data_IF_902459857056
#
_entry.id   IF_902459857056
#
_cell.length_a   1.000
_cell.length_b   1.000
_cell.length_c   1.000
_cell.angle_alpha   90.00
_cell.angle_beta   90.00
_cell.angle_gamma   90.00
#
_symmetry.space_group_name_H-M   'P 1'
#
loop_
_entity.id
_entity.type
_entity.pdbx_description
1 polymer ?
#
# COMPACT_ATOMS: atom_id res chain seq x y z
N UNK A 1 22.19 -46.13 65.35
CA UNK A 1 22.45 -44.63 66.30
C UNK A 1 21.30 -44.09 65.07
N UNK A 2 20.58 -43.51 65.60
CA UNK A 2 19.43 -42.71 65.30
C UNK A 2 19.85 -41.03 64.59
N UNK A 3 18.88 -41.06 63.55
CA UNK A 3 18.78 -39.88 62.31
C UNK A 3 17.60 -39.39 62.88
N UNK A 4 17.78 -38.01 63.03
CA UNK A 4 16.72 -36.87 63.46
C UNK A 4 16.27 -36.72 62.34
N UNK A 5 14.74 -36.25 61.89
CA UNK A 5 14.40 -35.72 60.59
C UNK A 5 13.66 -34.50 61.24
N UNK A 6 14.28 -33.47 60.49
CA UNK A 6 13.50 -31.97 61.06
C UNK A 6 12.64 -32.18 59.05
N UNK A 7 11.31 -31.77 59.23
CA UNK A 7 10.45 -31.70 58.58
C UNK A 7 10.03 -29.80 58.44
N UNK A 8 10.25 -29.57 57.13
CA UNK A 8 10.29 -27.45 57.05
C UNK A 8 8.99 -27.31 56.22
N UNK A 9 8.12 -27.20 56.61
CA UNK A 9 6.56 -26.59 56.33
C UNK A 9 7.17 -25.03 55.27
N UNK A 10 7.21 -25.49 53.99
CA UNK A 10 6.80 -24.26 53.46
C UNK A 10 5.48 -23.48 53.02
N UNK A 11 5.02 -22.99 53.30
CA UNK A 11 3.79 -21.87 52.88
C UNK A 11 4.20 -21.93 51.53
N UNK A 12 3.35 -22.11 50.76
CA UNK A 12 2.96 -21.70 49.69
C UNK A 12 1.65 -20.75 49.48
N UNK A 13 1.89 -19.29 49.58
CA UNK A 13 1.15 -18.10 49.25
C UNK A 13 0.43 -18.02 47.54
N UNK A 14 -0.58 -18.56 47.56
CA UNK A 14 -0.90 -19.06 45.86
C UNK A 14 -1.46 -16.96 46.24
N UNK A 15 -0.69 -16.29 45.00
CA UNK A 15 -0.56 -15.03 44.79
C UNK A 15 -1.82 -14.97 43.54
N UNK A 16 -3.11 -15.10 43.62
CA UNK A 16 -4.00 -15.55 42.46
C UNK A 16 -3.66 -13.85 41.86
N UNK A 17 -2.80 -13.75 40.74
CA UNK A 17 -3.23 -12.32 39.83
C UNK A 17 -4.41 -12.72 38.97
N UNK A 18 -5.49 -11.95 39.25
CA UNK A 18 -6.52 -11.48 39.02
C UNK A 18 -5.78 -10.79 37.11
N UNK A 19 -5.84 -11.54 36.22
CA UNK A 19 -5.51 -11.54 34.85
C UNK A 19 -7.14 -10.65 34.90
N UNK A 20 -6.96 -9.45 34.35
CA UNK A 20 -8.54 -8.79 33.87
C UNK A 20 -8.30 -9.02 32.46
N UNK A 21 -9.45 -9.65 31.70
CA UNK A 21 -9.55 -9.99 30.60
C UNK A 21 -9.83 -8.67 29.83
N UNK A 22 -9.22 -8.08 29.28
CA UNK A 22 -9.51 -6.75 28.57
C UNK A 22 -10.43 -7.13 27.52
N UNK A 23 -11.29 -6.18 27.45
CA UNK A 23 -12.72 -6.38 27.05
C UNK A 23 -12.28 -6.58 25.47
N UNK A 24 -12.98 -7.62 24.83
CA UNK A 24 -12.98 -7.62 23.47
C UNK A 24 -14.01 -6.82 22.51
N UNK A 25 -14.68 -5.78 23.38
CA UNK A 25 -15.73 -5.65 22.16
C UNK A 25 -16.43 -4.04 21.91
N UNK A 26 -14.90 -3.48 22.45
CA UNK A 26 -14.81 -1.49 21.63
C UNK A 26 -14.61 -1.48 20.30
N UNK A 27 -14.76 -2.26 19.56
CA UNK A 27 -14.23 -2.65 18.04
C UNK A 27 -15.72 -2.69 17.50
N UNK A 28 -16.78 -3.36 17.84
CA UNK A 28 -18.14 -3.47 17.70
C UNK A 28 -19.12 -2.92 16.78
N UNK A 29 -18.56 -1.46 17.03
CA UNK A 29 -19.15 -0.22 16.43
C UNK A 29 -18.26 0.65 16.37
N UNK A 30 -17.86 0.94 14.94
CA UNK A 30 -17.05 1.78 14.44
C UNK A 30 -16.30 2.37 15.85
N UNK A 31 -15.23 1.40 16.31
CA UNK A 31 -14.64 2.17 16.79
C UNK A 31 -14.30 3.38 17.42
N UNK A 32 -14.56 4.34 17.94
CA UNK A 32 -13.82 5.86 18.46
C UNK A 32 -13.25 5.35 19.69
N UNK A 33 -12.08 5.99 19.41
CA UNK A 33 -11.28 6.24 20.66
C UNK A 33 -12.05 6.99 21.21
N UNK A 34 -12.29 6.54 23.06
CA UNK A 34 -12.92 7.34 23.94
C UNK A 34 -12.59 8.71 24.00
N UNK A 35 -14.08 9.47 24.25
CA UNK A 35 -13.40 10.76 24.31
C UNK A 35 -14.11 12.33 23.34
N UNK A 36 -14.73 11.82 22.21
CA UNK A 36 -15.48 11.99 21.00
C UNK A 36 -16.80 12.26 21.68
N UNK A 37 -17.40 13.54 21.39
CA UNK A 37 -18.72 13.54 21.35
C UNK A 37 -19.35 13.30 20.00
N UNK A 38 -20.40 13.25 19.58
CA UNK A 38 -21.24 12.78 18.83
C UNK A 38 -20.59 13.07 17.23
N UNK A 39 -19.98 11.99 16.41
CA UNK A 39 -20.46 12.00 15.02
C UNK A 39 -18.59 12.48 14.08
N UNK A 40 -17.66 13.61 14.82
CA UNK A 40 -16.37 13.50 14.08
C UNK A 40 -15.19 12.87 14.51
N UNK A 41 -14.99 12.21 13.85
CA UNK A 41 -13.45 11.05 14.22
C UNK A 41 -12.55 11.84 14.09
N UNK A 42 -11.71 11.89 15.47
CA UNK A 42 -10.70 12.79 15.97
C UNK A 42 -9.04 12.74 15.41
N UNK A 43 -9.02 12.97 14.71
CA UNK A 43 -7.70 13.06 14.67
C UNK A 43 -6.31 13.28 15.20
N UNK A 44 -5.33 12.39 15.30
CA UNK A 44 -3.97 12.66 16.10
C UNK A 44 -3.02 13.60 15.76
N UNK A 45 -2.26 13.96 16.35
CA UNK A 45 -1.30 14.59 16.45
C UNK A 45 -0.55 14.32 14.97
N UNK A 46 -0.03 15.25 14.28
CA UNK A 46 1.61 14.47 13.03
C UNK A 46 2.33 14.15 14.06
N UNK A 47 3.01 12.71 13.80
CA UNK A 47 4.31 12.58 13.88
C UNK A 47 5.20 12.78 13.12
N UNK A 48 6.43 13.43 13.43
CA UNK A 48 7.34 14.15 12.52
C UNK A 48 7.95 12.70 12.00
N UNK A 49 8.46 12.20 10.74
CA UNK A 49 8.71 11.15 9.96
C UNK A 49 8.20 10.12 9.34
N UNK A 50 6.86 10.62 9.61
CA UNK A 50 5.46 9.26 9.61
C UNK A 50 4.94 9.84 8.50
N UNK A 51 4.46 8.45 7.74
CA UNK A 51 4.13 8.74 6.12
C UNK A 51 2.11 8.35 6.60
N UNK A 52 1.63 9.16 6.03
CA UNK A 52 0.40 8.77 5.55
C UNK A 52 -0.19 8.88 4.05
N UNK A 53 -0.16 7.97 2.94
CA UNK A 53 0.38 7.90 1.83
C UNK A 53 -1.05 7.28 0.84
N UNK A 54 -1.54 8.42 0.30
CA UNK A 54 -3.40 8.02 -0.39
C UNK A 54 -2.98 7.98 -1.72
N UNK A 55 -2.81 7.14 -2.55
CA UNK A 55 -3.53 7.30 -3.76
C UNK A 55 -4.61 7.45 -4.16
N UNK A 56 -4.87 8.28 -5.17
CA UNK A 56 -5.61 9.22 -5.87
C UNK A 56 -5.94 9.24 -6.95
N UNK A 57 -7.17 8.06 -7.57
CA UNK A 57 -7.09 7.85 -8.88
C UNK A 57 -7.76 9.71 -9.57
N UNK A 58 -7.54 9.08 -11.06
CA UNK A 58 -7.56 10.57 -11.65
C UNK A 58 -9.62 10.11 -12.35
N UNK A 59 -10.07 8.80 -11.93
CA UNK A 59 -11.44 8.81 -12.26
C UNK A 59 -12.30 9.01 -10.84
N UNK A 60 -11.48 8.78 -9.84
CA UNK A 60 -11.72 9.04 -8.28
C UNK A 60 -12.68 10.91 -8.49
N UNK A 61 -13.69 10.71 -7.18
CA UNK A 61 -14.34 11.90 -7.19
C UNK A 61 -13.89 12.31 -5.60
N UNK A 62 -13.71 11.97 -4.64
CA UNK A 62 -13.22 12.70 -3.44
C UNK A 62 -11.59 13.00 -3.63
N UNK A 63 -12.01 14.58 -2.64
CA UNK A 63 -10.64 15.17 -2.47
C UNK A 63 -10.27 14.50 -0.97
N UNK A 64 -9.08 14.44 -0.95
CA UNK A 64 -8.44 14.00 0.52
C UNK A 64 -8.45 15.04 1.42
N UNK A 65 -8.53 14.79 2.65
CA UNK A 65 -8.64 15.57 3.58
C UNK A 65 -6.94 15.87 4.27
N UNK A 66 -6.59 16.87 4.33
CA UNK A 66 -5.05 17.02 3.92
C UNK A 66 -4.34 17.70 5.69
N UNK A 67 -5.56 17.13 6.39
CA UNK A 67 -5.00 16.88 7.91
C UNK A 67 -5.06 15.17 8.43
N UNK A 68 -6.03 14.71 7.31
CA UNK A 68 -5.69 12.69 7.27
C UNK A 68 -4.46 12.07 6.17
N UNK A 69 -3.37 12.76 5.76
CA UNK A 69 -2.73 12.52 4.62
C UNK A 69 -1.37 13.37 4.77
N UNK A 70 -0.23 12.40 4.31
CA UNK A 70 1.37 13.38 4.66
C UNK A 70 1.61 13.92 3.01
N UNK A 71 1.06 12.60 2.17
CA UNK A 71 1.43 12.55 0.66
C UNK A 71 0.02 11.98 0.00
N UNK A 72 0.47 12.57 -1.01
CA UNK A 72 -0.32 12.36 -2.07
C UNK A 72 0.24 11.37 -3.62
N UNK A 73 -0.08 10.15 -3.95
CA UNK A 73 0.31 9.93 -4.87
C UNK A 73 -1.15 9.87 -6.03
N UNK A 74 -0.99 11.13 -7.13
CA UNK A 74 -2.15 11.11 -8.57
C UNK A 74 -1.56 9.67 -9.52
N UNK A 75 -2.96 9.05 -9.52
CA UNK A 75 -2.80 7.89 -10.65
C UNK A 75 -4.01 8.09 -11.84
N UNK A 76 -3.39 8.09 -12.26
CA UNK A 76 -1.90 8.29 -13.16
C UNK A 76 -1.81 9.25 -14.40
N UNK A 77 -0.51 8.74 -14.78
CA UNK A 77 -0.07 9.61 -15.72
C UNK A 77 0.35 8.44 -17.15
N UNK A 78 0.38 8.37 -17.85
CA UNK A 78 0.69 7.44 -18.82
C UNK A 78 1.73 7.85 -20.11
N UNK A 79 2.76 6.74 -20.43
CA UNK A 79 4.13 6.65 -21.19
C UNK A 79 3.45 6.44 -22.85
N UNK A 80 3.85 7.49 -23.77
CA UNK A 80 3.98 7.50 -25.16
C UNK A 80 4.73 6.75 -25.43
N UNK A 81 4.97 5.40 -26.20
CA UNK A 81 6.00 4.39 -26.85
C UNK A 81 5.70 4.34 -28.04
N UNK A 82 6.31 5.03 -29.45
CA UNK A 82 6.08 4.23 -30.96
C UNK A 82 7.14 4.01 -31.57
N UNK A 83 6.98 2.68 -31.68
CA UNK A 83 8.32 2.31 -32.76
C UNK A 83 9.36 2.12 -31.88
N UNK A 84 9.50 1.71 -30.61
CA UNK A 84 9.98 1.58 -29.56
C UNK A 84 10.65 2.54 -29.15
N UNK A 85 10.13 3.64 -29.51
CA UNK A 85 11.20 4.63 -28.86
C UNK A 85 9.89 5.65 -27.70
N UNK A 86 10.30 6.61 -26.69
CA UNK A 86 9.78 7.07 -25.85
C UNK A 86 9.04 8.27 -26.56
N UNK A 87 8.11 9.16 -26.79
CA UNK A 87 7.38 10.25 -27.35
C UNK A 87 6.98 11.15 -25.95
N UNK A 88 7.02 10.97 -25.31
CA UNK A 88 6.47 11.99 -23.76
C UNK A 88 5.74 10.96 -22.94
N UNK A 89 4.74 11.66 -22.29
CA UNK A 89 3.54 11.04 -21.35
C UNK A 89 2.23 12.02 -21.18
N UNK A 90 1.23 11.55 -20.59
CA UNK A 90 0.40 12.36 -20.16
C UNK A 90 -0.38 11.90 -18.96
N UNK A 91 -1.13 12.71 -18.34
CA UNK A 91 -2.01 12.50 -17.37
C UNK A 91 -3.50 11.89 -18.15
N UNK A 92 -3.86 10.83 -17.03
CA UNK A 92 -4.92 10.26 -17.65
C UNK A 92 -5.85 10.85 -16.94
N UNK A 93 -7.52 10.98 -17.60
CA UNK A 93 -8.17 11.54 -17.42
C UNK A 93 -8.28 13.11 -17.99
N UNK A 94 -8.49 14.00 -16.93
CA UNK A 94 -8.62 15.31 -17.25
C UNK A 94 -7.83 15.90 -16.30
N UNK A 95 -7.00 17.23 -17.15
CA UNK A 95 -5.91 18.25 -16.02
C UNK A 95 -6.32 18.75 -15.04
N UNK A 96 -8.01 18.97 -14.78
CA UNK A 96 -8.88 19.47 -13.92
C UNK A 96 -9.10 19.11 -12.72
N UNK A 97 -8.68 17.66 -12.50
CA UNK A 97 -8.93 16.90 -11.63
C UNK A 97 -7.49 17.29 -11.14
N UNK A 98 -6.13 16.96 -11.76
CA UNK A 98 -5.19 16.54 -11.45
C UNK A 98 -4.78 18.49 -10.41
N UNK A 99 -5.48 19.46 -10.96
CA UNK A 99 -5.19 20.84 -10.69
C UNK A 99 -5.76 20.77 -9.41
N UNK A 100 -6.81 20.17 -9.17
CA UNK A 100 -7.76 20.12 -7.87
C UNK A 100 -6.94 19.49 -6.79
N UNK A 101 -5.89 18.18 -7.17
CA UNK A 101 -4.81 17.93 -6.05
C UNK A 101 -3.98 18.72 -5.40
N UNK A 102 -3.54 18.89 -6.75
CA UNK A 102 -2.29 20.25 -6.66
C UNK A 102 -2.57 21.37 -5.78
N UNK A 103 -3.82 21.87 -5.80
CA UNK A 103 -4.32 22.85 -5.47
C UNK A 103 -4.35 22.65 -3.43
N UNK A 104 -4.08 21.34 -3.18
CA UNK A 104 -4.34 21.29 -1.95
C UNK A 104 -3.36 21.39 -0.96
N UNK A 105 -2.24 22.00 -1.86
CA UNK A 105 -0.60 22.32 -1.03
C UNK A 105 -1.16 23.60 -0.67
N UNK A 106 -1.94 24.36 -1.44
CA UNK A 106 -2.79 25.91 -0.70
C UNK A 106 -3.00 25.46 0.87
N UNK A 107 -3.52 24.82 0.97
CA UNK A 107 -4.11 24.01 2.29
C UNK A 107 -3.01 23.70 3.31
N UNK A 108 -2.34 23.15 2.61
CA UNK A 108 -1.23 22.36 4.01
C UNK A 108 0.30 22.40 3.09
N UNK A 109 1.33 22.76 3.68
CA UNK A 109 2.56 23.34 2.94
C UNK A 109 3.49 22.40 3.23
N UNK A 110 2.64 21.36 4.27
CA UNK A 110 3.73 20.34 4.36
C UNK A 110 3.13 18.55 3.72
N UNK A 111 2.17 19.20 2.90
CA UNK A 111 1.76 18.18 2.10
C UNK A 111 3.07 17.67 0.57
N UNK A 112 3.21 16.53 0.50
CA UNK A 112 3.47 16.16 -0.14
C UNK A 112 2.91 15.58 -1.94
N UNK A 113 3.36 16.00 -3.18
CA UNK A 113 2.43 15.32 -3.69
C UNK A 113 3.10 15.05 -5.14
N UNK A 114 2.61 13.58 -5.63
CA UNK A 114 3.90 12.68 -6.17
C UNK A 114 2.65 12.16 -7.99
N UNK A 115 3.38 12.64 -8.74
CA UNK A 115 2.79 11.79 -9.86
C UNK A 115 3.26 10.12 -10.18
N UNK A 116 2.39 9.62 -10.31
CA UNK A 116 2.37 8.29 -9.96
C UNK A 116 2.54 8.12 -12.21
N UNK A 117 2.94 6.91 -12.56
CA UNK A 117 3.27 6.45 -13.70
C UNK A 117 2.13 4.82 -13.72
N UNK A 118 1.77 4.70 -14.55
CA UNK A 118 0.97 3.23 -14.40
C UNK A 118 1.57 2.57 -15.93
N UNK A 119 2.10 1.41 -15.58
CA UNK A 119 2.06 0.89 -17.02
C UNK A 119 0.90 0.27 -18.29
N UNK A 120 -0.32 0.76 -17.23
CA UNK A 120 -1.89 0.56 -18.06
C UNK A 120 -1.88 1.64 -18.67
N UNK A 121 -2.38 1.60 -19.95
CA UNK A 121 -2.90 2.59 -21.38
C UNK A 121 -3.89 2.73 -21.55
N UNK A 122 -4.76 3.92 -21.29
CA UNK A 122 -6.25 4.33 -21.23
C UNK A 122 -6.11 5.06 -22.68
N UNK A 123 -5.45 5.51 -23.21
CA UNK A 123 -5.40 6.38 -24.64
C UNK A 123 -5.18 5.02 -25.88
N UNK A 124 -6.41 5.14 -26.31
CA UNK A 124 -6.39 4.39 -27.61
C UNK A 124 -5.80 4.84 -28.61
N UNK A 125 -5.29 6.18 -28.43
CA UNK A 125 -4.13 6.98 -29.71
C UNK A 125 -2.62 6.30 -29.15
N UNK A 126 -2.59 5.68 -27.80
CA UNK A 126 -1.41 5.33 -27.64
C UNK A 126 -1.02 3.75 -27.84
N UNK A 127 -0.44 3.66 -29.13
CA UNK A 127 -0.10 2.64 -29.64
C UNK A 127 0.49 1.69 -28.64
N UNK A 128 0.15 0.44 -28.10
CA UNK A 128 0.52 -0.20 -27.20
C UNK A 128 2.40 -0.58 -28.00
N UNK A 129 3.24 0.70 -27.89
CA UNK A 129 4.43 -0.01 -28.31
C UNK A 129 5.17 -0.32 -26.99
N UNK A 130 5.16 -1.13 -26.02
CA UNK A 130 5.67 -1.49 -25.20
C UNK A 130 6.18 -0.64 -23.67
N UNK A 131 5.20 0.32 -23.64
CA UNK A 131 5.73 1.42 -22.48
C UNK A 131 7.03 0.76 -21.98
N UNK A 132 6.82 0.74 -20.33
CA UNK A 132 7.95 0.91 -19.80
C UNK A 132 8.95 0.37 -20.16
N UNK A 133 8.84 -1.50 -20.44
CA UNK A 133 9.88 -2.14 -21.33
C UNK A 133 10.39 -1.54 -22.18
N UNK A 134 10.15 -0.71 -23.28
CA UNK A 134 10.81 0.01 -24.42
C UNK A 134 11.49 1.26 -23.75
N UNK A 135 10.67 1.87 -23.26
CA UNK A 135 10.81 3.27 -22.75
C UNK A 135 12.54 3.16 -22.17
N UNK A 136 12.30 2.40 -21.33
CA UNK A 136 13.52 2.34 -20.21
C UNK A 136 14.85 1.40 -20.70
N UNK A 137 14.50 0.78 -21.96
CA UNK A 137 15.53 -0.28 -22.36
C UNK A 137 17.24 0.21 -22.76
N UNK A 138 16.11 1.75 -23.10
CA UNK A 138 17.80 2.34 -23.97
C UNK A 138 17.76 3.90 -23.01
N UNK A 139 19.37 3.93 -22.92
CA UNK A 139 19.37 5.28 -21.90
C UNK A 139 19.13 6.72 -22.89
N UNK A 140 18.72 6.73 -23.91
CA UNK A 140 18.09 8.01 -24.58
C UNK A 140 16.77 7.75 -23.67
N UNK A 141 15.70 7.04 -24.01
CA UNK A 141 14.43 6.55 -23.52
C UNK A 141 14.63 7.14 -21.90
N UNK A 142 15.70 6.49 -21.05
CA UNK A 142 15.29 6.92 -19.60
C UNK A 142 16.09 8.50 -19.68
N UNK A 143 16.68 8.97 -20.00
CA UNK A 143 17.11 10.35 -19.94
C UNK A 143 15.64 11.47 -20.74
N UNK A 144 15.28 11.09 -21.54
CA UNK A 144 13.99 11.64 -21.98
C UNK A 144 13.11 11.92 -21.01
N UNK A 145 12.29 10.87 -21.28
CA UNK A 145 11.74 10.36 -19.94
C UNK A 145 12.23 10.80 -18.23
N UNK A 146 13.21 11.25 -17.62
CA UNK A 146 13.49 11.79 -16.50
C UNK A 146 13.30 12.79 -16.79
N UNK A 147 13.63 13.54 -17.90
CA UNK A 147 13.45 15.16 -18.49
C UNK A 147 12.51 15.77 -17.92
N UNK A 148 11.71 14.51 -19.06
CA UNK A 148 9.86 15.24 -18.79
C UNK A 148 9.40 15.57 -17.57
N UNK A 149 9.82 14.05 -16.55
CA UNK A 149 9.21 13.84 -15.34
C UNK A 149 9.95 15.46 -14.16
N UNK A 150 11.08 15.74 -14.33
CA UNK A 150 11.33 17.24 -13.60
C UNK A 150 10.88 18.55 -14.55
N UNK A 151 10.83 18.72 -15.40
CA UNK A 151 9.97 19.73 -16.56
C UNK A 151 8.77 19.59 -15.57
N UNK A 152 7.79 18.26 -15.73
CA UNK A 152 6.44 18.30 -15.21
C UNK A 152 6.25 18.55 -13.35
N UNK A 153 7.30 18.28 -12.52
CA UNK A 153 7.66 18.24 -11.37
C UNK A 153 7.75 19.77 -11.22
N UNK A 154 8.36 20.49 -12.32
CA UNK A 154 8.58 22.21 -12.09
C UNK A 154 7.17 23.11 -12.35
N UNK A 155 6.69 22.51 -13.91
CA UNK A 155 5.50 23.40 -13.97
C UNK A 155 4.17 23.26 -13.12
N UNK A 156 4.09 22.24 -12.12
CA UNK A 156 2.84 21.69 -11.30
C UNK A 156 3.64 22.09 -10.04
N UNK A 157 4.65 22.50 -9.54
CA UNK A 157 5.18 22.62 -8.20
C UNK A 157 4.93 21.19 -7.25
N UNK A 158 5.04 20.19 -7.76
CA UNK A 158 4.64 19.19 -7.02
C UNK A 158 6.15 18.19 -7.04
N UNK A 159 6.09 17.40 -5.78
CA UNK A 159 7.12 17.34 -4.95
C UNK A 159 7.99 15.79 -5.57
N UNK A 160 7.47 15.32 -6.74
CA UNK A 160 8.33 13.72 -7.62
C UNK A 160 7.43 13.05 -7.69
N UNK A 161 8.26 11.91 -8.13
CA UNK A 161 7.22 11.28 -9.07
C UNK A 161 7.26 9.37 -8.09
N UNK A 162 6.60 8.35 -8.97
CA UNK A 162 6.35 7.38 -8.49
C UNK A 162 6.09 6.63 -9.48
N UNK A 163 6.54 5.17 -9.42
CA UNK A 163 6.62 4.92 -10.77
C UNK A 163 5.60 3.41 -10.69
N UNK A 164 4.80 3.26 -11.33
CA UNK A 164 4.07 2.06 -11.22
C UNK A 164 4.25 1.29 -12.15
N UNK A 165 5.07 0.20 -12.28
CA UNK A 165 5.09 -0.93 -13.23
C UNK A 165 5.51 -1.92 -13.12
N UNK A 166 4.05 -2.67 -13.22
CA UNK A 166 3.68 -3.78 -13.10
C UNK A 166 3.56 -5.34 -13.80
N UNK A 167 4.96 -6.10 -13.85
CA UNK A 167 5.95 -5.99 -13.32
C UNK A 167 7.22 -5.85 -14.29
N UNK A 168 8.48 -5.36 -13.84
CA UNK A 168 9.34 -5.85 -14.37
C UNK A 168 9.66 -7.36 -14.87
N UNK A 169 9.84 -7.63 -16.36
CA UNK A 169 10.13 -9.19 -16.61
C UNK A 169 8.88 -9.85 -16.58
N UNK A 170 7.36 -9.32 -16.03
CA UNK A 170 6.20 -10.05 -16.42
C UNK A 170 4.83 -9.39 -16.78
N UNK A 171 4.60 -10.06 -17.45
CA UNK A 171 3.18 -9.58 -18.36
C UNK A 171 2.02 -9.85 -17.97
N UNK A 172 1.59 -9.68 -16.87
CA UNK A 172 0.43 -9.99 -16.08
C UNK A 172 -0.88 -9.80 -16.91
N UNK A 173 -0.58 -8.29 -17.70
CA UNK A 173 -1.98 -7.54 -17.94
C UNK A 173 -1.65 -7.62 -19.49
N UNK A 174 -0.86 -8.46 -19.93
CA UNK A 174 -0.54 -8.85 -21.57
C UNK A 174 0.22 -7.42 -22.19
N UNK A 175 1.06 -6.79 -21.55
CA UNK A 175 1.95 -5.95 -21.66
C UNK A 175 3.11 -6.69 -22.12
N UNK A 176 3.67 -5.68 -23.05
CA UNK A 176 5.14 -5.81 -23.35
C UNK A 176 6.14 -5.96 -22.46
N UNK A 177 7.11 -6.88 -22.16
CA UNK A 177 7.95 -7.21 -21.18
C UNK A 177 9.33 -7.59 -21.81
N UNK A 178 10.73 -7.50 -21.35
CA UNK A 178 11.73 -8.45 -21.66
C UNK A 178 12.26 -9.22 -20.29
N UNK A 179 11.90 -10.21 -20.09
CA UNK A 179 12.43 -11.15 -18.77
C UNK A 179 13.84 -11.13 -18.64
N UNK A 180 14.46 -10.46 -19.30
CA UNK A 180 16.20 -10.70 -19.58
C UNK A 180 16.45 -9.86 -19.07
N UNK A 181 16.03 -8.26 -18.96
CA UNK A 181 16.60 -7.21 -19.28
C UNK A 181 15.71 -5.98 -18.69
N UNK A 182 14.25 -6.29 -18.13
CA UNK A 182 13.34 -5.08 -17.69
C UNK A 182 14.02 -5.12 -16.54
N UNK A 183 13.94 -5.62 -15.38
CA UNK A 183 14.83 -5.73 -14.00
C UNK A 183 15.62 -5.06 -13.61
N UNK A 184 16.84 -5.12 -14.40
CA UNK A 184 17.86 -3.97 -14.69
C UNK A 184 17.15 -2.75 -15.14
N UNK A 185 16.91 -2.86 -16.55
CA UNK A 185 16.21 -1.48 -16.99
C UNK A 185 15.50 -0.67 -16.26
N UNK A 186 14.73 -1.51 -15.37
CA UNK A 186 14.04 -0.70 -14.06
C UNK A 186 15.33 0.08 -13.21
N UNK A 187 16.06 -0.82 -12.75
CA UNK A 187 17.06 0.10 -11.70
C UNK A 187 17.59 1.17 -12.51
N UNK A 188 18.36 0.94 -13.52
CA UNK A 188 18.63 1.89 -14.63
C UNK A 188 17.78 3.13 -14.53
N UNK A 189 16.40 3.05 -14.97
CA UNK A 189 15.29 4.28 -14.76
C UNK A 189 15.66 4.63 -13.68
N UNK A 190 15.46 4.00 -12.51
CA UNK A 190 15.18 4.75 -10.90
C UNK A 190 16.48 5.20 -10.71
N UNK A 191 17.69 4.76 -11.03
CA UNK A 191 19.01 5.45 -11.22
C UNK A 191 19.28 6.85 -12.03
N UNK A 192 18.51 7.05 -13.19
CA UNK A 192 18.32 7.70 -14.09
C UNK A 192 17.55 9.13 -13.93
N UNK A 193 16.18 8.69 -13.24
CA UNK A 193 15.52 9.54 -12.51
C UNK A 193 16.12 10.27 -11.07
N UNK A 194 16.71 9.68 -9.97
CA UNK A 194 17.32 10.15 -9.00
C UNK A 194 18.35 11.28 -9.63
N UNK A 195 19.11 11.04 -10.53
CA UNK A 195 20.66 11.34 -10.97
C UNK A 195 20.15 12.97 -11.87
N UNK A 196 18.87 12.55 -12.62
CA UNK A 196 18.08 13.69 -13.18
C UNK A 196 17.16 14.97 -11.95
N UNK A 197 16.76 14.42 -11.60
CA UNK A 197 15.81 15.09 -10.19
C UNK A 197 16.20 15.47 -9.21
N UNK A 198 17.96 15.43 -8.38
CA UNK A 198 18.57 15.23 -7.64
C UNK A 198 17.81 14.93 -6.24
N UNK A 199 18.16 15.34 -5.46
CA UNK A 199 17.56 15.37 -3.52
C UNK A 199 16.38 15.92 -3.49
N UNK A 200 16.05 16.90 -4.31
CA UNK A 200 14.90 17.92 -4.15
C UNK A 200 13.43 17.36 -4.12
N UNK A 201 13.49 16.28 -5.17
CA UNK A 201 12.21 15.43 -5.83
C UNK A 201 12.49 14.14 -4.73
N UNK A 202 10.87 13.53 -4.68
CA UNK A 202 10.94 12.69 -4.67
C UNK A 202 11.18 11.46 -5.36
N UNK A 203 11.68 10.12 -5.25
CA UNK A 203 11.47 9.51 -6.45
C UNK A 203 11.30 7.69 -5.79
N UNK A 204 10.16 7.45 -6.10
CA UNK A 204 9.77 6.65 -5.27
C UNK A 204 8.80 5.35 -6.47
N UNK A 205 8.54 4.14 -6.06
CA UNK A 205 7.86 3.37 -6.80
C UNK A 205 6.96 2.16 -5.68
N UNK A 206 6.06 1.57 -6.76
CA UNK A 206 4.79 0.39 -6.08
C UNK A 206 5.94 -0.36 -6.60
N UNK A 207 5.97 -1.33 -5.22
CA UNK A 207 6.76 -2.28 -5.26
C UNK A 207 6.04 -4.18 -4.69
N UNK A 208 6.52 -4.69 -5.40
CA UNK A 208 5.98 -6.66 -5.39
C UNK A 208 6.22 -6.79 -3.90
N UNK A 209 5.85 -8.12 -3.49
CA UNK A 209 6.05 -8.55 -2.28
C UNK A 209 7.26 -9.10 -2.22
N UNK A 210 7.87 -9.66 -3.01
CA UNK A 210 9.28 -10.39 -3.10
C UNK A 210 10.35 -9.48 -3.98
N UNK A 211 12.09 -9.92 -3.88
CA UNK A 211 12.80 -9.57 -4.54
C UNK A 211 12.95 -10.07 -5.82
N UNK A 212 14.01 -9.60 -6.48
CA UNK A 212 14.00 -10.30 -7.66
C UNK A 212 14.15 -11.92 -8.20
N UNK A 213 13.94 -12.44 -9.23
CA UNK A 213 13.97 -13.67 -9.46
C UNK A 213 14.78 -13.47 -10.76
N UNK A 214 15.85 -14.35 -10.40
CA UNK A 214 16.59 -14.89 -11.39
C UNK A 214 16.69 -16.62 -11.61
N UNK A 215 16.10 -16.43 -12.85
CA UNK A 215 16.07 -18.05 -13.61
C UNK A 215 17.33 -18.66 -14.22
N UNK A 216 17.92 -19.81 -14.23
CA UNK A 216 18.59 -20.43 -14.54
C UNK A 216 19.47 -19.74 -16.65
N UNK A 217 17.92 -19.84 -16.82
CA UNK A 217 18.47 -19.14 -18.33
C UNK A 217 18.58 -17.49 -18.41
N UNK A 218 19.38 -16.81 -17.38
CA UNK A 218 19.32 -15.37 -16.95
C UNK A 218 18.18 -14.84 -17.18
N UNK A 219 16.78 -15.37 -17.41
CA UNK A 219 16.11 -14.22 -17.12
C UNK A 219 15.92 -13.76 -15.68
N UNK A 220 15.41 -11.78 -15.73
CA UNK A 220 14.51 -11.85 -14.28
C UNK A 220 13.47 -11.28 -14.46
N UNK A 221 12.80 -11.02 -12.98
CA UNK A 221 11.88 -10.74 -13.10
C UNK A 221 11.85 -9.83 -11.55
N UNK A 222 10.59 -8.70 -11.64
CA UNK A 222 10.48 -8.23 -10.35
C UNK A 222 11.70 -7.22 -9.97
N UNK A 223 11.60 -6.57 -9.02
CA UNK A 223 13.00 -5.26 -8.42
C UNK A 223 13.84 -5.72 -7.50
N UNK A 224 14.70 -5.52 -7.97
CA UNK A 224 16.10 -5.65 -7.69
C UNK A 224 16.47 -4.51 -6.08
N UNK A 225 15.72 -5.28 -5.37
CA UNK A 225 15.39 -4.25 -3.84
C UNK A 225 17.04 -4.13 -3.42
N UNK A 226 17.93 -5.02 -3.33
CA UNK A 226 19.13 -4.64 -3.25
C UNK A 226 19.95 -3.70 -4.03
N UNK A 227 19.64 -3.21 -5.26
CA UNK A 227 20.16 -2.50 -6.09
C UNK A 227 18.91 -1.06 -5.62
N UNK A 228 17.87 -0.64 -5.41
CA UNK A 228 17.24 0.22 -5.42
C UNK A 228 17.18 0.64 -4.00
N UNK A 229 17.23 0.32 -3.30
CA UNK A 229 17.38 0.28 -1.67
C UNK A 229 18.34 1.97 -1.13
N UNK A 230 19.39 2.33 -2.06
CA UNK A 230 20.09 3.15 -2.34
C UNK A 230 19.55 4.63 -2.97
N UNK A 231 19.05 4.14 -4.10
CA UNK A 231 18.42 5.16 -5.14
C UNK A 231 16.92 5.91 -4.64
N UNK A 232 15.72 4.80 -4.30
CA UNK A 232 15.02 5.69 -4.10
C UNK A 232 14.57 5.90 -2.39
N UNK A 233 13.16 7.10 -2.04
CA UNK A 233 13.56 7.53 -1.29
C UNK A 233 12.13 6.49 -0.21
N UNK A 234 11.29 5.69 -0.92
CA UNK A 234 10.32 5.44 -0.19
C UNK A 234 10.29 4.01 -1.42
N UNK A 235 9.52 3.19 -0.94
CA UNK A 235 8.50 2.17 -2.12
C UNK A 235 7.43 1.53 -1.30
N UNK A 236 6.07 1.57 -2.16
CA UNK A 236 5.05 1.70 -1.55
C UNK A 236 4.81 -0.07 -2.12
N UNK A 237 5.22 -0.79 -0.66
CA UNK A 237 4.81 -2.38 -1.44
C UNK A 237 2.88 -2.36 -1.35
N UNK A 238 2.83 -3.11 -2.68
CA UNK A 238 1.74 -3.66 -2.87
C UNK A 238 1.07 -4.76 -1.61
N UNK A 239 0.47 -4.65 -0.63
CA UNK A 239 0.64 -6.02 0.20
C UNK A 239 -0.83 -6.27 0.20
N UNK A 240 -1.55 -5.94 -0.86
CA UNK A 240 -2.92 -6.38 -1.11
C UNK A 240 -3.06 -7.20 -2.51
N UNK A 241 -4.18 -8.15 -2.92
CA UNK A 241 -4.20 -9.15 -4.23
C UNK A 241 -3.43 -9.99 -4.08
N UNK A 242 -3.03 -10.18 -2.82
CA UNK A 242 -1.77 -11.42 -2.69
C UNK A 242 -2.81 -12.23 -2.66
N UNK A 243 -4.22 -12.18 -2.60
CA UNK A 243 -4.85 -14.35 -2.67
C UNK A 243 -6.34 -13.58 -3.48
N UNK A 244 -7.03 -14.15 -3.30
CA UNK A 244 -8.85 -14.31 -3.36
C UNK A 244 -9.44 -14.83 -2.85
N UNK A 245 -10.80 -14.90 -2.67
CA UNK A 245 -11.53 -15.81 -1.55
C UNK A 245 -11.06 -17.31 -2.36
N UNK A 246 -11.58 -18.52 -1.43
CA UNK A 246 -11.70 -17.88 -0.14
C UNK A 246 -10.47 -17.77 1.29
N UNK A 247 -9.77 -17.06 0.53
CA UNK A 247 -8.36 -16.56 1.16
C UNK A 247 -8.33 -15.02 1.43
N UNK A 248 -7.28 -14.85 2.47
CA UNK A 248 -7.56 -13.10 2.49
C UNK A 248 -6.44 -12.53 1.67
N UNK A 249 -6.71 -11.66 0.97
CA UNK A 249 -6.00 -10.72 -0.02
C UNK A 249 -4.89 -10.23 0.30
N UNK A 250 -4.94 -9.72 2.15
CA UNK A 250 -4.04 -9.04 2.42
C UNK A 250 -4.00 -9.02 3.95
N UNK A 251 -3.29 -10.39 4.15
CA UNK A 251 -3.20 -11.02 5.79
C UNK A 251 -2.03 -10.38 6.77
N UNK A 252 -1.92 -10.46 8.03
CA UNK A 252 -0.59 -9.91 8.76
C UNK A 252 0.51 -11.37 8.42
N UNK A 253 -0.06 -12.32 9.05
CA UNK A 253 0.37 -13.30 9.13
C UNK A 253 -0.61 -14.87 8.60
N UNK A 254 -0.87 -15.30 7.94
CA UNK A 254 -1.66 -15.89 7.43
C UNK A 254 -0.73 -17.51 6.86
N UNK A 255 -0.50 -18.54 7.90
CA UNK A 255 -0.03 -19.94 7.32
C UNK A 255 -0.64 -20.14 6.11
N UNK A 256 -1.89 -19.97 6.03
CA UNK A 256 -2.47 -20.57 4.43
C UNK A 256 -1.85 -19.91 3.01
N UNK A 257 -1.86 -18.72 3.63
CA UNK A 257 -1.75 -17.77 2.37
C UNK A 257 0.16 -18.04 1.71
N UNK A 258 -0.01 -17.93 0.23
CA UNK A 258 1.62 -17.94 -0.08
C UNK A 258 2.39 -16.97 0.46
N UNK A 259 1.82 -15.54 0.10
CA UNK A 259 1.98 -14.26 0.74
C UNK A 259 1.24 -13.81 1.73
N UNK A 260 2.03 -12.70 2.67
CA UNK A 260 1.44 -11.95 3.65
C UNK A 260 2.16 -10.53 4.23
N UNK A 261 2.07 -9.56 4.29
CA UNK A 261 2.38 -8.85 5.09
C UNK A 261 3.99 -9.19 5.73
N UNK A 262 3.82 -10.24 6.83
CA UNK A 262 5.47 -10.55 7.53
C UNK A 262 6.29 -10.99 6.35
N UNK A 263 5.96 -12.31 5.49
CA UNK A 263 6.79 -12.93 4.92
C UNK A 263 7.26 -11.62 3.62
N UNK A 264 6.30 -10.57 3.44
CA UNK A 264 6.87 -9.38 2.51
C UNK A 264 7.49 -8.79 3.43
N UNK A 265 7.71 -8.10 4.45
CA UNK A 265 8.87 -7.61 5.25
C UNK A 265 10.03 -8.38 5.52
N UNK A 266 9.80 -9.74 5.30
CA UNK A 266 11.06 -10.92 5.44
C UNK A 266 11.85 -10.38 4.30
N UNK A 267 11.72 -10.80 3.75
CA UNK A 267 12.21 -10.38 1.66
C UNK A 267 12.71 -9.30 1.81
N UNK A 268 12.14 -8.11 2.47
CA UNK A 268 12.31 -6.55 2.10
C UNK A 268 13.47 -6.68 3.26
N UNK A 269 13.67 -7.06 4.42
CA UNK A 269 14.78 -7.34 5.82
C UNK A 269 15.78 -8.36 5.17
N UNK A 270 15.45 -9.05 4.23
CA UNK A 270 16.88 -10.35 3.78
C UNK A 270 17.74 -9.25 2.72
N UNK A 271 16.74 -8.47 1.59
CA UNK A 271 17.71 -8.03 0.74
C UNK A 271 18.90 -6.29 1.54
N UNK A 272 17.86 -6.10 3.04
CA UNK A 272 18.56 -5.24 3.82
C UNK A 272 18.50 -4.11 3.17
N UNK A 273 16.79 -4.05 2.93
CA UNK A 273 16.09 -2.80 2.29
C UNK A 273 15.85 -1.89 3.65
N UNK A 274 15.89 -0.70 3.93
CA UNK A 274 15.95 0.28 4.76
C UNK A 274 14.36 -0.01 5.51
N UNK A 275 14.09 -0.13 6.68
CA UNK A 275 12.57 -0.18 6.60
C UNK A 275 11.57 1.04 7.09
N UNK A 276 12.92 2.32 7.32
CA UNK A 276 12.39 3.66 7.36
C UNK A 276 11.95 4.26 5.62
N UNK A 277 12.48 3.34 4.81
CA UNK A 277 11.81 3.71 3.65
C UNK A 277 10.84 2.56 3.11
N UNK A 278 10.20 1.83 3.94
CA UNK A 278 9.43 0.38 3.47
C UNK A 278 7.61 1.57 3.68
N UNK A 279 6.69 1.21 3.32
CA UNK A 279 5.09 1.81 3.14
C UNK A 279 4.83 0.77 2.74
N UNK A 280 3.85 0.13 3.41
CA UNK A 280 3.17 -1.02 3.18
C UNK A 280 1.64 -0.67 3.09
N UNK A 281 1.22 -1.76 2.09
CA UNK A 281 -0.28 -1.08 1.05
C UNK A 281 -1.64 -1.66 2.17
N UNK A 282 -2.63 -0.55 2.20
CA UNK A 282 -3.97 -1.25 3.03
C UNK A 282 -4.84 -1.24 1.78
N UNK A 283 -5.18 -2.22 1.29
CA UNK A 283 -7.04 -1.68 0.52
C UNK A 283 -8.25 -1.21 1.06
N UNK A 284 -8.44 -0.15 0.28
CA UNK A 284 -10.02 -0.19 0.83
C UNK A 284 -11.02 -0.60 0.45
N UNK A 285 -11.05 -1.75 -0.33
CA UNK A 285 -11.82 -2.55 -0.92
C UNK A 285 -11.85 -3.86 -0.37
N UNK A 286 -12.46 -4.62 -0.53
CA UNK A 286 -12.54 -6.65 -0.43
C UNK A 286 -12.26 -6.52 -1.69
N UNK A 287 -11.65 -7.84 -1.80
CA UNK A 287 -11.13 -8.61 -2.92
C UNK A 287 -12.12 -10.04 -3.15
N UNK A 288 -12.80 -10.35 -4.13
CA UNK A 288 -13.67 -11.39 -4.18
C UNK A 288 -12.99 -12.72 -4.76
N UNK A 289 -12.66 -12.42 -6.73
CA UNK A 289 -11.77 -12.97 -6.77
C UNK A 289 -10.82 -12.29 -8.04
N UNK A 290 -10.13 -12.47 -8.94
CA UNK A 290 -9.63 -12.29 -9.88
C UNK A 290 -10.21 -12.04 -11.57
N UNK A 291 -11.26 -13.38 -11.54
CA UNK A 291 -11.79 -13.52 -12.86
C UNK A 291 -13.46 -13.19 -12.68
N UNK A 292 -13.97 -13.34 -11.49
CA UNK A 292 -15.54 -13.59 -11.64
C UNK A 292 -15.76 -11.97 -10.95
N UNK A 293 -16.65 -11.22 -11.49
CA UNK A 293 -17.45 -10.23 -11.03
C UNK A 293 -18.49 -10.84 -9.77
N UNK A 294 -18.29 -9.70 -8.74
CA UNK A 294 -17.36 -8.18 -9.11
C UNK A 294 -16.20 -8.73 -8.56
N UNK A 295 -15.02 -8.65 -9.36
CA UNK A 295 -13.52 -9.13 -8.63
C UNK A 295 -13.21 -7.93 -7.69
N UNK A 296 -13.73 -6.82 -7.44
CA UNK A 296 -13.48 -5.86 -5.88
C UNK A 296 -14.37 -5.15 -5.34
N UNK A 297 -15.07 -4.99 -4.45
CA UNK A 297 -15.99 -4.44 -3.64
C UNK A 297 -15.17 -3.18 -2.84
N UNK A 298 -15.56 -1.63 -2.97
CA UNK A 298 -14.85 -0.58 -2.15
C UNK A 298 -15.31 -0.92 -0.90
N UNK A 299 -14.75 -0.37 0.21
CA UNK A 299 -15.18 -0.31 1.51
C UNK A 299 -16.87 0.40 1.40
N UNK A 300 -16.88 1.48 0.95
CA UNK A 300 -18.41 2.22 1.18
C UNK A 300 -19.50 0.97 0.02
N UNK A 301 -18.93 0.26 -0.82
CA UNK A 301 -19.89 -0.57 -1.32
C UNK A 301 -20.23 -2.07 0.09
N UNK A 302 -19.17 -2.14 0.21
CA UNK A 302 -19.50 -3.23 1.70
C UNK A 302 -20.58 -3.10 2.12
N UNK A 303 -20.40 -1.68 3.11
CA UNK A 303 -21.46 -1.37 3.86
C UNK A 303 -22.85 -1.66 3.33
N UNK A 304 -23.37 -1.51 2.45
CA UNK A 304 -24.27 -1.38 1.96
C UNK A 304 -25.01 -2.40 1.44
N UNK A 305 -24.07 -3.91 1.61
CA UNK A 305 -24.10 -5.07 0.98
C UNK A 305 -25.59 -5.55 1.67
N UNK A 306 -26.62 -6.29 1.10
CA UNK A 306 -28.16 -7.12 1.50
C UNK A 306 -27.55 -7.75 2.77
N UNK A 307 -27.83 -7.53 3.80
CA UNK A 307 -27.46 -8.11 5.12
C UNK A 307 -28.21 -9.50 5.11
N UNK A 308 -29.53 -9.86 4.26
CA UNK A 308 -30.17 -10.74 4.22
C UNK A 308 -29.19 -11.99 3.40
N UNK A 309 -28.26 -11.73 3.05
CA UNK A 309 -27.69 -12.79 2.04
C UNK A 309 -25.96 -12.74 2.41
N UNK A 310 -25.61 -11.61 2.98
CA UNK A 310 -23.91 -11.34 3.56
C UNK A 310 -23.87 -11.23 4.97
N UNK A 311 -23.31 -11.60 5.67
CA UNK A 311 -22.44 -11.16 7.14
C UNK A 311 -21.14 -10.24 6.30
N UNK A 312 -21.01 -9.31 6.92
CA UNK A 312 -19.80 -8.43 6.75
C UNK A 312 -18.55 -8.28 7.83
N UNK A 313 -19.50 -8.55 9.17
CA UNK A 313 -18.26 -8.60 10.07
C UNK A 313 -17.49 -9.67 10.89
N UNK A 314 -17.47 -10.78 10.22
CA UNK A 314 -16.92 -11.71 10.25
C UNK A 314 -15.54 -10.98 10.43
N UNK A 315 -14.31 -12.24 11.52
CA UNK A 315 -13.38 -11.81 12.06
C UNK A 315 -11.97 -13.14 12.06
N UNK A 316 -11.16 -12.84 11.15
CA UNK A 316 -9.93 -14.44 11.63
C UNK A 316 -8.81 -13.95 11.99
N UNK A 317 -8.57 -14.49 12.78
CA UNK A 317 -7.55 -14.39 14.00
C UNK A 317 -6.11 -14.22 13.75
N UNK A 318 -6.70 -15.32 12.27
CA UNK A 318 -4.81 -15.38 11.83
C UNK A 318 -4.70 -14.95 10.67
N UNK A 319 -5.61 -14.58 10.02
CA UNK A 319 -5.23 -13.50 9.05
C UNK A 319 -5.07 -12.18 9.82
N UNK A 320 -5.79 -12.06 10.87
CA UNK A 320 -6.10 -10.36 11.60
C UNK A 320 -6.94 -9.60 10.52
N UNK A 321 -8.01 -9.82 10.30
CA UNK A 321 -8.41 -9.28 8.85
C UNK A 321 -9.99 -9.98 9.03
N UNK A 322 -10.84 -8.79 8.81
CA UNK A 322 -12.01 -8.63 8.51
C UNK A 322 -12.68 -9.16 7.25
N UNK A 323 -13.63 -10.52 7.41
CA UNK A 323 -14.15 -10.88 5.58
C UNK A 323 -15.59 -10.93 5.91
N UNK A 324 -16.06 -10.86 4.20
CA UNK A 324 -17.87 -11.09 3.94
C UNK A 324 -17.89 -12.46 3.96
N UNK A 325 -19.05 -13.07 4.40
CA UNK A 325 -19.61 -15.06 4.24
C UNK A 325 -20.58 -15.15 3.88
N UNK A 326 -21.54 -15.85 2.85
CA UNK A 326 -22.52 -15.73 2.00
C UNK A 326 -23.47 -16.33 3.93
N UNK A 327 -24.21 -15.55 3.63
CA UNK A 327 -25.08 -15.91 5.04
C UNK A 327 -25.93 -17.38 4.73
N UNK A 328 -26.15 -18.07 3.42
CA UNK A 328 -26.99 -19.53 3.47
C UNK A 328 -26.39 -20.52 3.84
N UNK A 329 -24.76 -20.28 3.27
CA UNK A 329 -23.69 -21.05 3.55
C UNK A 329 -22.39 -21.31 4.36
N UNK A 330 -22.24 -20.45 4.75
CA UNK A 330 -21.31 -19.77 5.87
C UNK A 330 -20.25 -19.77 4.77
N UNK A 331 -20.42 -19.79 3.56
CA UNK A 331 -19.43 -19.42 2.53
C UNK A 331 -18.41 -18.39 2.96
N UNK A 332 -17.35 -18.35 2.49
CA UNK A 332 -15.86 -17.25 2.57
C UNK A 332 -16.40 -16.30 1.27
N UNK A 333 -16.25 -15.22 0.93
CA UNK A 333 -17.22 -14.15 0.07
C UNK A 333 -16.04 -13.53 -0.12
N UNK A 334 -15.77 -12.78 0.41
CA UNK A 334 -14.39 -12.04 0.40
C UNK A 334 -13.63 -11.48 1.36
N UNK A 335 -12.46 -11.10 1.27
CA UNK A 335 -11.72 -10.43 2.70
C UNK A 335 -11.36 -8.85 2.00
N UNK A 336 -11.30 -8.20 3.05
CA UNK A 336 -11.49 -6.99 3.72
C UNK A 336 -10.46 -6.15 4.36
N UNK A 337 -10.03 -4.94 4.99
CA UNK A 337 -9.83 -4.21 5.75
C UNK A 337 -11.14 -3.10 5.87
N UNK A 338 -11.12 -3.14 7.81
CA UNK A 338 -11.91 -2.27 8.53
C UNK A 338 -10.98 -0.94 9.48
N UNK A 339 -11.33 -0.63 10.32
CA UNK A 339 -11.15 0.35 10.77
C UNK A 339 -10.22 -0.76 12.17
N UNK A 340 -10.59 -1.88 12.53
CA UNK A 340 -10.04 -2.72 13.50
C UNK A 340 -8.48 -3.33 12.87
N UNK A 341 -8.44 -3.78 11.47
CA UNK A 341 -7.54 -4.37 10.87
C UNK A 341 -6.79 -3.63 10.37
N UNK A 342 -6.93 -2.39 10.01
CA UNK A 342 -6.02 -0.82 9.79
C UNK A 342 -5.45 -0.79 10.97
N UNK A 343 -6.01 -0.28 12.43
CA UNK A 343 -5.37 -0.26 13.47
C UNK A 343 -4.02 -1.33 13.96
N UNK A 344 -4.18 -2.45 13.91
CA UNK A 344 -3.33 -3.79 13.83
C UNK A 344 -2.35 -3.49 12.91
N UNK A 345 -2.74 -3.74 11.42
CA UNK A 345 -1.54 -3.52 10.69
C UNK A 345 -0.84 -2.56 10.57
N UNK A 346 -1.48 -1.10 11.20
CA UNK A 346 -0.36 0.06 11.79
C UNK A 346 0.18 -0.23 13.02
N UNK A 347 0.01 -0.52 13.76
CA UNK A 347 1.00 -1.19 15.04
C UNK A 347 1.92 -2.18 14.75
N UNK A 348 1.62 -3.02 13.82
CA UNK A 348 2.40 -4.07 13.11
C UNK A 348 3.81 -3.57 12.46
N UNK A 349 3.33 -2.32 11.58
CA UNK A 349 4.28 -1.38 11.24
C UNK A 349 4.94 -0.60 11.34
N UNK A 350 4.27 0.17 12.44
CA UNK A 350 5.31 0.98 13.47
C UNK A 350 6.22 0.21 14.30
N UNK A 351 5.57 -0.33 15.07
CA UNK A 351 6.84 -1.51 15.89
C UNK A 351 7.82 -1.96 14.97
N UNK A 352 7.69 -2.39 13.71
CA UNK A 352 8.91 -2.71 13.44
C UNK A 352 9.61 -1.42 12.37
N UNK A 353 9.15 -0.49 12.66
CA UNK A 353 10.28 0.96 12.49
C UNK A 353 9.86 0.83 10.77
N UNK A 354 8.99 1.12 10.74
CA UNK A 354 8.25 1.40 8.90
C UNK A 354 8.10 3.00 8.97
N UNK A 355 8.16 3.39 8.09
CA UNK A 355 7.77 5.06 7.96
C UNK A 355 6.51 5.30 8.08
N UNK A 356 5.73 4.40 7.65
CA UNK A 356 4.07 4.13 6.86
C UNK A 356 3.61 3.96 6.44
N UNK A 357 2.16 3.73 5.93
CA UNK A 357 1.26 3.33 5.42
C UNK A 357 0.85 3.69 3.81
N UNK A 358 0.19 3.29 3.23
CA UNK A 358 -0.34 3.80 2.04
C UNK A 358 -2.05 3.18 1.75
N UNK A 359 -2.61 3.76 1.41
CA UNK A 359 -4.15 3.33 0.37
C UNK A 359 -4.04 3.28 -0.68
N UNK A 360 -4.85 2.57 -1.23
CA UNK A 360 -4.97 1.88 -2.31
C UNK A 360 -6.77 1.52 -2.37
N UNK A 361 -7.77 2.84 -2.81
CA UNK A 361 -7.38 3.92 -3.20
C UNK A 361 -8.35 5.05 -2.37
N UNK A 362 -8.19 5.83 -2.40
CA UNK A 362 -8.70 6.97 -1.39
C UNK A 362 -10.27 7.17 -2.10
N UNK A 363 -10.35 6.70 -2.58
CA UNK A 363 -12.12 7.29 -3.39
C UNK A 363 -12.81 6.02 -2.67
N UNK A 364 -12.53 4.82 -2.69
CA UNK A 364 -13.24 3.36 -2.28
C UNK A 364 -13.36 4.13 -0.89
N UNK A 365 -13.56 4.44 0.29
CA UNK A 365 -13.55 4.77 2.19
C UNK A 365 -15.00 5.21 1.56
N UNK A 366 -15.81 4.92 2.68
CA UNK A 366 -16.84 5.88 3.13
C UNK A 366 -16.78 7.19 3.63
N UNK A 367 -18.11 7.78 3.28
CA UNK A 367 -18.04 9.55 3.67
C UNK A 367 -17.37 9.45 4.37
N UNK A 368 -18.01 9.23 5.80
CA UNK A 368 -17.39 9.83 6.99
C UNK A 368 -15.63 9.62 7.32
N UNK A 369 -15.09 8.34 5.93
CA UNK A 369 -13.88 8.61 6.30
C UNK A 369 -13.17 7.60 7.47
N UNK A 370 -14.19 6.40 7.46
CA UNK A 370 -13.74 5.31 8.23
C UNK A 370 -12.13 4.55 8.34
N UNK A 371 -11.96 4.31 7.42
CA UNK A 371 -10.58 3.94 6.92
C UNK A 371 -9.98 4.82 6.95
N UNK A 372 -9.46 5.50 6.03
CA UNK A 372 -8.60 7.00 6.46
C UNK A 372 -8.51 7.29 7.27
N UNK A 373 -9.36 7.67 8.59
CA UNK A 373 -8.59 7.88 10.02
C UNK A 373 -8.21 6.68 10.76
N UNK A 374 -8.82 5.76 10.79
CA UNK A 374 -7.79 4.54 11.62
C UNK A 374 -6.67 4.29 10.72
N UNK A 375 -6.23 4.64 9.56
CA UNK A 375 -4.95 4.77 8.99
C UNK A 375 -4.44 5.67 10.02
N UNK A 376 -4.74 7.30 9.07
CA UNK A 376 -3.89 8.17 10.12
C UNK A 376 -3.75 8.11 11.07
N UNK A 377 -4.94 7.72 12.04
CA UNK A 377 -4.70 7.70 13.85
C UNK A 377 -3.44 6.31 14.34
N UNK A 378 -3.65 5.40 13.59
CA UNK A 378 -2.87 4.14 13.59
C UNK A 378 -1.38 4.68 13.23
N UNK A 379 -0.92 5.26 12.16
CA UNK A 379 0.16 5.51 11.73
C UNK A 379 0.87 6.55 13.01
N UNK A 380 -0.22 7.27 13.18
CA UNK A 380 0.63 9.08 14.31
C UNK A 380 0.28 8.30 15.83
N UNK A 381 -0.34 6.93 15.95
CA UNK A 381 0.07 7.09 17.60
C UNK A 381 1.10 6.81 17.74
N UNK A 382 1.47 7.50 19.08
CA UNK A 382 2.91 7.58 19.53
C UNK A 382 2.97 6.82 20.65
N UNK A 383 2.17 5.74 20.47
CA UNK A 383 2.95 4.67 21.64
C UNK A 383 3.75 3.67 20.89
N UNK A 384 4.20 3.75 19.45
CA UNK A 384 4.40 3.19 18.69
C UNK A 384 6.19 3.71 18.13
#
# INVERSE_FOLDING_TARGET
MRTVRRTLMILAGCLAIALSSCEKDDYKKGGLIPGGGENTPVLLDKVPGRNVVAYCTYYGKSIPDVNAVTQINYAFAELYVKDGEYKGFKLQGEESRFRQIVDLKKKSSGLKILISFSHTVVNPDNAQGGGFSKMSSTEAGRKAFAKDCLAFCQKWGIDGVDIDWEMPGVSWSGHACDPMHDTENFTLLMSQLRQTLGNRYLVTYAGYVKNKVSEDDGSGRYFDLVALKDIVDYVYVMTYDLDAAPHHHSAIDDPRAYWDWKRTFEEYAKAGFPKEKMIFGVPFYARHSFSENPTAIDYKKILTLDESLYKIDNWDDKARCPYISVKASGAFYAGYDNARSIAVKAEWAMTRGMSGLMCWDYDADDASGTLRTALWNGVMDKRY
#
